data_IF_779768423799
#
_entry.id   IF_779768423799
#
_cell.length_a   1.000
_cell.length_b   1.000
_cell.length_c   1.000
_cell.angle_alpha   90.00
_cell.angle_beta   90.00
_cell.angle_gamma   90.00
#
_symmetry.space_group_name_H-M   'P 1'
#
loop_
_entity.id
_entity.type
_entity.pdbx_description
1 polymer ?
#
# COMPACT_ATOMS: atom_id res chain seq x y z
N UNK A 1 -10.97 11.54 -3.80
CA UNK A 1 -11.29 11.30 -5.53
C UNK A 1 -12.83 10.77 -4.76
N UNK A 2 -14.61 11.09 -5.99
CA UNK A 2 -15.69 10.24 -5.25
C UNK A 2 -16.29 9.49 -6.61
N UNK A 3 -16.94 8.43 -6.03
CA UNK A 3 -17.34 7.79 -6.65
C UNK A 3 -18.78 8.47 -6.45
N UNK A 4 -19.61 8.46 -7.52
CA UNK A 4 -21.20 9.15 -7.80
C UNK A 4 -22.08 8.23 -8.40
N UNK A 5 -22.78 8.04 -7.53
CA UNK A 5 -24.36 7.22 -7.60
C UNK A 5 -25.70 7.92 -6.86
N UNK A 6 -26.26 8.13 -7.67
CA UNK A 6 -27.90 9.49 -7.44
C UNK A 6 -27.58 9.84 -6.23
N UNK A 7 -26.51 10.73 -6.22
CA UNK A 7 -26.47 11.86 -5.18
C UNK A 7 -25.60 10.99 -3.40
N UNK A 8 -25.50 9.37 -3.73
CA UNK A 8 -24.40 9.43 -2.62
C UNK A 8 -23.28 9.28 -3.19
N UNK A 9 -22.05 9.88 -2.66
CA UNK A 9 -21.02 10.36 -2.48
C UNK A 9 -19.86 9.32 -2.01
N UNK A 10 -18.62 9.82 -2.33
CA UNK A 10 -17.40 8.59 -1.42
C UNK A 10 -16.27 9.24 -1.37
N UNK A 11 -15.61 10.25 -0.48
CA UNK A 11 -14.67 10.66 -0.51
C UNK A 11 -13.46 9.94 0.06
N UNK A 12 -12.68 9.47 0.53
CA UNK A 12 -11.46 9.11 0.39
C UNK A 12 -10.13 10.13 0.43
N UNK A 13 -8.99 10.11 1.72
CA UNK A 13 -8.24 10.96 1.75
C UNK A 13 -6.99 10.38 2.79
N UNK A 14 -5.83 10.39 2.19
CA UNK A 14 -4.82 9.46 2.76
C UNK A 14 -4.35 10.36 4.11
N UNK A 15 -4.07 9.52 4.95
CA UNK A 15 -3.95 10.41 6.86
C UNK A 15 -2.25 10.01 6.28
N UNK A 16 -1.57 10.94 7.54
CA UNK A 16 0.07 10.81 7.90
C UNK A 16 0.27 9.43 8.36
N UNK A 17 -0.49 8.71 9.10
CA UNK A 17 -0.04 7.43 9.27
C UNK A 17 -0.23 6.37 8.13
N UNK A 18 0.71 5.84 7.83
CA UNK A 18 1.06 4.70 6.37
C UNK A 18 -0.12 3.86 6.16
N UNK A 19 -0.85 3.44 5.44
CA UNK A 19 -1.89 2.41 5.85
C UNK A 19 -3.22 3.07 5.92
N UNK A 20 -3.49 4.18 6.41
CA UNK A 20 -4.44 4.92 6.95
C UNK A 20 -4.78 5.95 6.05
N UNK A 21 -6.50 5.60 6.38
CA UNK A 21 -7.50 6.78 5.74
C UNK A 21 -8.46 7.10 6.21
N UNK A 22 -9.10 8.99 5.75
CA UNK A 22 -10.15 8.84 6.41
C UNK A 22 -11.09 9.24 4.86
N UNK A 23 -12.48 8.50 5.25
CA UNK A 23 -12.85 8.30 4.02
C UNK A 23 -14.51 8.86 5.14
N UNK A 24 -15.05 10.23 3.96
CA UNK A 24 -16.41 10.62 4.08
C UNK A 24 -17.72 10.15 3.14
N UNK A 25 -18.70 9.31 3.98
CA UNK A 25 -19.86 9.05 3.08
C UNK A 25 -20.93 9.74 3.00
N UNK A 26 -21.06 10.58 1.88
CA UNK A 26 -21.92 11.66 1.99
C UNK A 26 -23.57 10.77 1.39
N UNK A 27 -24.89 11.31 1.87
CA UNK A 27 -25.86 10.94 1.29
C UNK A 27 -26.38 12.70 0.96
N UNK A 28 -26.78 12.74 -0.37
CA UNK A 28 -26.53 13.73 -0.92
C UNK A 28 -28.33 14.09 -0.80
N UNK A 29 -29.11 12.73 -0.88
CA UNK A 29 -30.48 12.27 -1.22
C UNK A 29 -31.68 12.93 -0.05
N UNK A 30 -32.94 12.58 -0.01
CA UNK A 30 -34.16 13.40 1.02
C UNK A 30 -34.13 11.89 1.46
N UNK A 31 -33.61 10.34 1.53
CA UNK A 31 -33.80 9.21 1.90
C UNK A 31 -32.82 9.00 2.55
N UNK A 32 -32.99 8.20 3.80
CA UNK A 32 -31.91 7.42 4.31
C UNK A 32 -31.42 6.59 3.00
N UNK A 33 -29.99 6.15 3.66
CA UNK A 33 -29.39 5.27 2.29
C UNK A 33 -28.17 4.61 2.87
N UNK A 34 -28.42 2.89 2.49
CA UNK A 34 -26.93 2.42 2.76
C UNK A 34 -25.68 2.61 2.15
N UNK A 35 -24.50 3.44 2.38
CA UNK A 35 -23.38 3.39 1.60
C UNK A 35 -21.81 2.73 2.18
N UNK A 36 -21.83 2.20 0.59
CA UNK A 36 -20.74 1.02 1.08
C UNK A 36 -19.63 1.56 0.16
N UNK A 37 -18.50 1.37 0.84
CA UNK A 37 -17.05 1.74 0.26
C UNK A 37 -16.43 0.42 0.57
N UNK A 38 -15.34 0.41 -0.90
CA UNK A 38 -15.03 -1.33 -1.38
C UNK A 38 -13.30 -0.71 -1.14
N UNK A 39 -12.93 -1.41 -0.01
CA UNK A 39 -11.16 -1.17 0.38
C UNK A 39 -10.45 -0.85 -0.75
N UNK A 40 -10.94 -1.92 -2.15
CA UNK A 40 -9.95 -1.66 -3.21
C UNK A 40 -10.01 -0.82 -3.56
N UNK A 41 -11.56 0.09 -4.15
CA UNK A 41 -11.76 1.35 -4.59
C UNK A 41 -10.67 2.48 -3.83
N UNK A 42 -10.59 2.38 -2.53
CA UNK A 42 -9.28 3.28 -1.81
C UNK A 42 -8.32 2.37 -1.85
N UNK A 43 -7.62 1.82 -2.57
CA UNK A 43 -6.43 0.93 -2.26
C UNK A 43 -6.02 0.40 -1.08
N UNK A 44 -6.86 -0.16 -0.70
CA UNK A 44 -6.43 -1.03 0.62
C UNK A 44 -7.00 -2.57 0.71
N UNK A 45 -6.55 -3.28 0.02
CA UNK A 45 -5.95 -4.76 -0.04
C UNK A 45 -6.67 -5.47 1.03
N UNK A 46 -7.27 -6.59 1.14
CA UNK A 46 -8.02 -7.40 2.36
C UNK A 46 -8.28 -6.69 3.45
N UNK A 47 -7.99 -7.11 4.78
CA UNK A 47 -8.63 -6.17 5.75
C UNK A 47 -8.18 -5.28 6.60
N UNK A 48 -8.83 -4.47 7.35
CA UNK A 48 -8.66 -3.44 7.53
C UNK A 48 -9.35 -2.89 8.49
N UNK A 49 -8.93 -1.88 9.80
CA UNK A 49 -9.98 -1.66 11.21
C UNK A 49 -10.74 -0.02 10.60
N UNK A 50 -11.58 -0.95 11.42
CA UNK A 50 -12.46 0.95 10.68
C UNK A 50 -13.24 1.80 11.88
N UNK A 51 -12.81 2.53 12.18
CA UNK A 51 -13.11 3.77 13.34
C UNK A 51 -14.61 4.88 12.60
N UNK A 52 -15.36 4.71 13.44
CA UNK A 52 -16.19 6.04 13.37
C UNK A 52 -15.86 7.25 13.96
N UNK A 53 -15.07 8.40 13.28
CA UNK A 53 -14.88 9.65 13.48
C UNK A 53 -15.94 10.68 14.73
N UNK A 54 -16.81 10.77 14.28
CA UNK A 54 -17.82 11.05 14.89
C UNK A 54 -18.66 10.41 16.29
N UNK A 55 -18.54 9.00 16.17
CA UNK A 55 -18.79 8.60 17.48
C UNK A 55 -18.11 7.92 18.26
N UNK A 56 -16.59 8.40 17.59
CA UNK A 56 -15.12 7.79 18.58
C UNK A 56 -15.54 6.47 18.59
N UNK A 57 -15.76 5.34 17.77
CA UNK A 57 -16.44 4.09 18.01
C UNK A 57 -15.93 3.26 16.76
N UNK A 58 -15.06 2.36 17.57
CA UNK A 58 -14.19 1.22 16.81
C UNK A 58 -15.02 0.21 16.01
N UNK A 59 -15.66 -0.18 15.04
CA UNK A 59 -16.58 -0.49 14.57
C UNK A 59 -15.68 -2.11 14.28
N UNK A 60 -14.30 -2.10 14.24
CA UNK A 60 -14.03 -3.56 14.57
C UNK A 60 -13.52 -4.04 12.99
N UNK A 61 -12.63 -5.08 12.54
CA UNK A 61 -12.24 -5.36 11.88
C UNK A 61 -12.85 -6.17 10.50
N UNK A 62 -12.44 -5.33 9.03
CA UNK A 62 -13.63 -5.69 7.95
C UNK A 62 -12.76 -6.27 6.70
N UNK A 63 -13.26 -7.11 5.74
CA UNK A 63 -12.54 -7.60 4.70
C UNK A 63 -12.91 -7.02 3.53
N UNK A 64 -12.45 -6.61 2.52
CA UNK A 64 -12.79 -5.88 1.38
C UNK A 64 -13.40 -4.52 1.24
N UNK A 65 -14.70 -4.20 2.21
CA UNK A 65 -15.33 -2.89 2.13
C UNK A 65 -16.07 -2.86 3.95
N UNK A 66 -16.71 -2.06 3.38
CA UNK A 66 -17.34 -1.37 4.70
C UNK A 66 -18.70 -0.98 4.31
N UNK A 67 -19.94 -0.91 5.32
CA UNK A 67 -20.90 -0.23 4.66
C UNK A 67 -22.07 0.05 5.89
N UNK A 68 -22.23 1.55 5.62
CA UNK A 68 -22.98 2.04 6.98
C UNK A 68 -24.07 2.64 6.26
N UNK A 69 -25.30 2.76 7.43
CA UNK A 69 -26.43 3.55 6.69
C UNK A 69 -26.01 4.83 7.06
N UNK A 70 -26.70 5.95 6.34
CA UNK A 70 -26.32 7.13 6.36
C UNK A 70 -27.70 7.90 5.86
N UNK A 71 -28.31 8.84 7.11
CA UNK A 71 -29.42 9.42 6.86
C UNK A 71 -29.68 10.21 5.72
N UNK A 72 -30.67 10.65 5.22
CA UNK A 72 -31.01 11.47 4.48
C UNK A 72 -30.18 13.10 4.81
N UNK A 73 -29.63 13.70 3.75
CA UNK A 73 -28.39 14.81 3.90
C UNK A 73 -27.68 14.54 4.62
N UNK A 74 -27.38 12.86 5.38
CA UNK A 74 -26.22 12.53 6.63
C UNK A 74 -24.96 13.06 5.60
N UNK A 75 -24.52 12.55 6.86
CA UNK A 75 -22.69 12.26 6.24
C UNK A 75 -22.09 11.23 7.58
N UNK A 76 -21.17 10.15 6.91
CA UNK A 76 -20.48 9.64 8.01
C UNK A 76 -19.50 9.84 7.75
N UNK A 77 -18.05 9.97 8.73
CA UNK A 77 -16.97 10.07 8.51
C UNK A 77 -16.36 9.06 9.17
N UNK A 78 -15.48 8.03 8.36
CA UNK A 78 -14.52 6.98 9.57
C UNK A 78 -13.19 6.87 8.56
N UNK A 79 -12.14 6.32 9.62
CA UNK A 79 -10.60 6.06 9.31
C UNK A 79 -10.91 4.69 9.26
N UNK A 80 -10.11 4.17 7.95
CA UNK A 80 -9.93 3.20 7.84
C UNK A 80 -8.31 2.72 7.45
N UNK A 81 -8.44 1.97 8.75
CA UNK A 81 -6.60 1.52 9.28
C UNK A 81 -6.08 0.16 8.53
N UNK A 82 -5.09 -0.14 7.58
CA UNK A 82 -5.13 -1.46 6.92
C UNK A 82 -3.84 -1.76 7.80
N UNK A 83 -3.19 -1.12 8.62
CA UNK A 83 -1.82 -1.41 9.53
C UNK A 83 -2.06 -1.40 11.07
N UNK A 84 -3.13 -1.61 11.29
CA UNK A 84 -3.83 -1.96 13.05
C UNK A 84 -3.81 -3.37 12.88
N UNK A 85 -4.31 -4.04 11.77
CA UNK A 85 -4.04 -5.79 11.58
C UNK A 85 -2.51 -5.81 11.81
N UNK A 86 -1.93 -5.13 11.61
CA UNK A 86 -0.36 -5.41 11.90
C UNK A 86 0.56 -5.42 13.71
N UNK A 87 -0.34 -5.21 13.69
CA UNK A 87 -0.19 -5.46 15.59
C UNK A 87 -0.89 -6.82 16.46
N UNK A 88 0.05 -7.04 17.24
CA UNK A 88 1.15 -6.57 17.90
C UNK A 88 2.42 -7.70 16.88
N UNK A 89 3.36 -6.18 16.72
CA UNK A 89 4.72 -6.32 15.76
C UNK A 89 5.64 -7.51 16.82
N UNK A 90 6.20 -8.35 16.77
CA UNK A 90 7.56 -9.29 17.15
C UNK A 90 8.57 -8.23 17.45
N UNK A 91 8.73 -7.42 18.31
CA UNK A 91 10.19 -7.17 18.30
C UNK A 91 11.17 -8.16 17.59
N UNK A 92 11.63 -8.52 16.21
CA UNK A 92 12.39 -9.17 15.38
C UNK A 92 12.92 -8.30 14.33
N UNK A 93 13.27 -7.45 14.97
CA UNK A 93 14.34 -6.27 14.70
C UNK A 93 15.15 -6.76 13.68
N UNK A 94 15.48 -6.89 12.54
CA UNK A 94 16.61 -7.84 11.77
C UNK A 94 18.04 -6.96 11.92
N UNK A 95 18.66 -7.81 12.68
CA UNK A 95 20.41 -7.70 12.78
C UNK A 95 21.20 -7.47 11.52
N UNK A 96 21.97 -6.61 11.06
CA UNK A 96 22.65 -6.26 10.40
C UNK A 96 23.84 -8.08 9.71
N UNK A 97 24.42 -8.58 10.94
CA UNK A 97 25.08 -9.69 11.06
C UNK A 97 23.98 -10.61 10.28
N UNK A 98 22.64 -10.70 10.60
CA UNK A 98 21.95 -11.71 9.54
C UNK A 98 21.28 -11.35 8.27
N UNK A 99 21.54 -10.69 8.08
CA UNK A 99 21.40 -9.91 6.27
C UNK A 99 22.03 -10.86 5.98
N UNK A 100 22.09 -11.90 4.84
CA UNK A 100 22.85 -12.76 4.15
C UNK A 100 23.62 -11.58 3.23
N UNK A 101 24.54 -12.11 2.60
CA UNK A 101 25.46 -11.73 1.37
C UNK A 101 24.55 -11.23 0.07
N UNK A 102 23.72 -12.43 -0.38
CA UNK A 102 23.08 -12.68 -1.19
C UNK A 102 21.49 -11.11 -1.37
N UNK A 103 21.48 -10.48 0.30
CA UNK A 103 20.51 -9.71 0.72
C UNK A 103 19.37 -10.15 0.94
N UNK A 104 18.46 -9.67 1.94
CA UNK A 104 17.04 -10.25 2.58
C UNK A 104 16.36 -9.92 1.26
N UNK A 105 14.90 -10.71 1.37
CA UNK A 105 13.69 -10.97 0.07
C UNK A 105 12.52 -10.29 0.72
N UNK A 106 11.66 -9.45 0.32
CA UNK A 106 10.51 -9.46 1.10
C UNK A 106 9.46 -9.32 -0.24
N UNK A 107 9.15 -10.55 -0.52
CA UNK A 107 7.63 -10.49 -1.75
C UNK A 107 7.16 -9.79 -1.06
N UNK A 108 6.19 -9.93 -2.32
CA UNK A 108 5.30 -8.77 -2.48
C UNK A 108 3.73 -9.26 -2.10
N UNK A 109 3.46 -11.06 -2.08
CA UNK A 109 2.76 -11.54 -1.52
C UNK A 109 2.78 -11.75 0.08
N UNK A 110 3.85 -11.29 0.64
CA UNK A 110 4.00 -11.42 2.09
C UNK A 110 2.74 -10.45 3.08
N UNK A 111 2.04 -11.46 3.38
CA UNK A 111 0.99 -10.20 4.42
C UNK A 111 1.22 -9.38 5.66
N UNK A 112 2.45 -9.61 6.12
CA UNK A 112 2.92 -9.44 7.01
C UNK A 112 3.81 -8.07 7.14
N UNK A 113 4.14 -7.77 5.37
CA UNK A 113 5.35 -6.84 5.09
C UNK A 113 5.21 -5.50 4.80
N UNK A 114 3.52 -5.67 3.65
CA UNK A 114 3.28 -5.34 2.61
C UNK A 114 1.92 -4.39 2.59
N UNK A 115 1.86 -3.35 2.00
CA UNK A 115 0.25 -2.59 1.52
C UNK A 115 0.43 -2.45 0.31
N UNK A 116 -0.77 -2.81 -0.32
CA UNK A 116 -0.68 -3.00 -1.74
C UNK A 116 -1.87 -1.82 -2.24
N UNK A 117 -1.48 -1.15 -3.09
CA UNK A 117 -3.22 -1.03 -4.28
C UNK A 117 -2.49 -1.90 -5.12
N UNK A 118 -3.04 -2.64 -5.26
CA UNK A 118 -3.18 -3.89 -6.60
C UNK A 118 -3.81 -5.17 -6.14
N UNK A 119 -3.50 -6.33 -7.03
CA UNK A 119 -3.81 -7.24 -6.36
C UNK A 119 -2.28 -8.76 -7.00
N UNK A 120 -2.44 -9.75 -6.20
CA UNK A 120 -1.67 -10.61 -6.04
C UNK A 120 -1.81 -11.57 -7.92
N UNK A 121 -0.66 -11.92 -8.30
CA UNK A 121 -1.40 -12.42 -9.71
C UNK A 121 -0.49 -13.51 -9.60
N UNK A 122 -0.17 -14.42 -11.12
CA UNK A 122 0.98 -15.14 -10.91
C UNK A 122 0.83 -15.91 -12.59
N UNK A 123 0.34 -14.96 -13.39
CA UNK A 123 0.02 -15.42 -14.98
C UNK A 123 1.37 -15.29 -15.79
N UNK A 124 1.95 -14.36 -15.07
CA UNK A 124 3.82 -13.50 -15.72
C UNK A 124 4.80 -14.84 -15.36
N UNK A 125 4.95 -15.14 -15.74
CA UNK A 125 6.50 -16.70 -15.66
C UNK A 125 7.37 -16.01 -15.05
N UNK A 126 8.35 -16.29 -14.54
CA UNK A 126 9.85 -15.70 -14.07
C UNK A 126 9.94 -15.16 -12.49
N UNK A 127 8.56 -15.05 -11.83
CA UNK A 127 8.37 -14.34 -10.44
C UNK A 127 8.97 -15.36 -9.67
N UNK A 128 9.50 -14.65 -8.10
CA UNK A 128 9.70 -15.52 -6.93
C UNK A 128 8.62 -15.57 -5.84
N UNK A 129 8.66 -16.48 -5.26
CA UNK A 129 8.15 -17.22 -3.93
C UNK A 129 6.50 -18.00 -4.84
N UNK A 130 5.09 -17.37 -4.53
CA UNK A 130 3.84 -17.82 -4.72
C UNK A 130 3.29 -16.72 -6.32
N UNK A 131 3.90 -15.67 -6.25
CA UNK A 131 2.92 -14.52 -7.02
C UNK A 131 3.68 -12.99 -7.18
N UNK A 132 3.28 -11.88 -7.58
CA UNK A 132 3.84 -10.71 -7.80
C UNK A 132 2.54 -9.46 -7.71
N UNK A 133 3.10 -8.85 -7.30
CA UNK A 133 1.65 -7.58 -7.01
C UNK A 133 1.71 -7.13 -8.81
N UNK A 134 0.13 -6.95 -8.81
CA UNK A 134 -0.03 -6.60 -10.20
C UNK A 134 -0.83 -5.19 -10.14
N UNK A 135 -0.05 -4.30 -10.62
CA UNK A 135 -0.86 -2.89 -10.53
C UNK A 135 -2.26 -2.59 -11.20
N UNK A 136 -3.41 -2.48 -10.39
CA UNK A 136 -4.84 -2.48 -10.83
C UNK A 136 -4.83 -1.07 -10.86
N UNK A 137 -5.68 -0.42 -11.95
CA UNK A 137 -6.26 0.77 -11.95
C UNK A 137 -7.10 1.18 -11.37
N UNK A 138 -6.73 1.75 -9.53
CA UNK A 138 -7.75 1.95 -8.76
C UNK A 138 -7.93 3.14 -8.83
N UNK A 139 -8.88 4.03 -8.35
CA UNK A 139 -9.35 5.31 -8.24
C UNK A 139 -7.91 5.89 -7.29
N UNK A 140 -7.20 5.90 -7.21
CA UNK A 140 -5.88 5.95 -6.38
C UNK A 140 -4.18 5.22 -7.66
N UNK A 141 -3.12 6.06 -6.50
CA UNK A 141 -1.95 5.84 -6.75
C UNK A 141 -1.75 4.59 -6.78
N UNK A 142 -0.85 3.74 -7.25
CA UNK A 142 -0.64 2.06 -6.79
C UNK A 142 1.19 2.82 -6.23
N UNK A 143 0.65 1.92 -4.69
CA UNK A 143 1.57 2.31 -3.75
C UNK A 143 2.12 0.82 -2.92
N UNK A 144 3.45 0.31 -3.66
CA UNK A 144 3.70 -1.27 -2.84
C UNK A 144 4.53 -0.52 -1.76
N UNK A 145 4.00 -0.94 -0.94
CA UNK A 145 4.84 -0.52 0.84
C UNK A 145 5.29 -1.43 1.69
N UNK A 146 6.71 -1.51 1.62
CA UNK A 146 7.34 -2.47 2.67
C UNK A 146 7.77 -1.57 4.06
N UNK A 147 7.58 -2.73 5.11
CA UNK A 147 7.90 -2.27 6.02
C UNK A 147 9.15 -3.06 6.95
N UNK A 148 9.84 -2.51 6.85
CA UNK A 148 11.60 -2.97 7.81
C UNK A 148 11.99 -2.30 8.94
N UNK A 149 11.96 -3.51 9.91
CA UNK A 149 12.11 -3.08 11.35
C UNK A 149 13.41 -3.65 11.67
N UNK A 150 14.47 -2.69 11.72
CA UNK A 150 15.74 -2.79 12.00
C UNK A 150 16.59 -2.66 13.14
N UNK A 151 17.45 -3.46 14.10
CA UNK A 151 17.91 -3.22 15.12
C UNK A 151 19.04 -1.86 15.19
N UNK A 152 19.59 -1.36 14.62
CA UNK A 152 20.39 -0.06 14.48
C UNK A 152 20.40 0.48 13.31
N UNK A 153 20.44 1.70 12.94
CA UNK A 153 20.46 2.68 11.72
C UNK A 153 21.60 2.40 11.11
N UNK A 154 21.44 2.50 9.53
CA UNK A 154 22.75 2.33 8.35
C UNK A 154 22.23 2.74 7.12
N UNK A 155 23.16 2.48 6.54
CA UNK A 155 23.24 2.68 4.50
C UNK A 155 22.74 1.47 3.92
N UNK A 156 21.44 1.45 3.56
CA UNK A 156 21.15 -0.18 2.55
C UNK A 156 21.17 -0.05 1.09
N UNK A 157 21.10 -0.56 0.58
CA UNK A 157 20.77 -0.89 -0.83
C UNK A 157 20.03 -1.56 -1.18
N UNK A 158 18.44 -1.08 -1.33
CA UNK A 158 17.22 -1.62 -1.65
C UNK A 158 17.02 -1.58 -3.03
N UNK A 159 16.90 -2.83 -3.35
CA UNK A 159 16.53 -3.58 -5.05
C UNK A 159 15.29 -4.07 -5.10
N UNK A 160 14.40 -3.59 -6.14
CA UNK A 160 13.00 -3.84 -6.46
C UNK A 160 12.77 -4.38 -7.50
N UNK A 161 12.24 -5.71 -7.87
CA UNK A 161 12.06 -6.78 -9.00
C UNK A 161 11.01 -6.16 -9.12
N UNK A 162 11.17 -6.12 -10.95
CA UNK A 162 9.78 -5.69 -11.22
C UNK A 162 9.23 -5.68 -13.05
N UNK A 163 8.38 -5.65 -13.15
CA UNK A 163 8.23 -6.02 -14.94
C UNK A 163 7.38 -4.06 -15.66
N UNK A 164 7.79 -3.46 -16.24
CA UNK A 164 6.61 -2.43 -16.50
C UNK A 164 6.85 -2.50 -18.04
N UNK A 165 5.36 -2.16 -18.46
CA UNK A 165 5.04 -2.31 -20.16
C UNK A 165 5.17 -1.22 -20.52
N UNK A 166 5.32 0.04 -19.82
CA UNK A 166 5.51 1.34 -20.22
C UNK A 166 6.37 2.35 -19.65
N UNK A 167 7.43 3.09 -20.64
CA UNK A 167 8.27 4.17 -19.58
C UNK A 167 7.40 5.05 -18.55
N UNK A 168 7.86 4.83 -17.08
CA UNK A 168 7.35 5.63 -16.61
C UNK A 168 8.20 6.04 -15.64
N UNK A 169 8.28 7.15 -14.93
CA UNK A 169 9.11 7.41 -13.94
C UNK A 169 7.89 7.00 -12.29
N UNK A 170 8.41 6.52 -11.52
CA UNK A 170 7.78 5.96 -10.24
C UNK A 170 8.28 6.93 -8.78
N UNK A 171 7.99 7.32 -8.19
CA UNK A 171 8.59 7.75 -6.66
C UNK A 171 8.63 6.72 -5.77
N UNK A 172 10.13 6.69 -5.46
CA UNK A 172 10.45 6.10 -4.41
C UNK A 172 10.17 6.94 -2.86
N UNK A 173 9.48 6.15 -2.17
CA UNK A 173 9.59 7.32 -0.82
C UNK A 173 10.06 6.31 0.32
N UNK A 174 11.18 7.04 1.02
CA UNK A 174 11.52 6.50 2.35
C UNK A 174 11.34 7.12 3.47
N UNK A 175 10.93 6.91 4.55
CA UNK A 175 10.11 7.63 5.89
C UNK A 175 9.68 8.98 5.31
N UNK A 176 9.30 9.15 4.05
CA UNK A 176 8.06 10.48 3.47
C UNK A 176 9.35 11.02 2.86
N UNK A 177 10.36 10.95 2.92
CA UNK A 177 11.57 11.78 1.72
C UNK A 177 11.35 10.91 0.44
N UNK A 178 11.39 11.73 -0.49
CA UNK A 178 10.87 10.91 -1.92
C UNK A 178 11.79 11.50 -3.23
N UNK A 179 12.52 10.35 -3.89
CA UNK A 179 13.04 10.93 -5.14
C UNK A 179 12.28 9.89 -6.19
N UNK A 180 12.65 10.32 -7.34
CA UNK A 180 12.05 10.10 -8.50
C UNK A 180 12.89 8.65 -9.28
N UNK A 181 12.59 7.39 -9.68
CA UNK A 181 13.12 5.98 -10.06
C UNK A 181 12.54 6.25 -11.11
N UNK A 182 13.54 5.84 -12.82
CA UNK A 182 12.77 5.75 -13.68
C UNK A 182 12.59 3.83 -13.53
N UNK A 183 11.52 3.58 -14.27
CA UNK A 183 11.31 2.05 -14.74
C UNK A 183 11.39 1.91 -15.83
N UNK A 184 12.06 1.00 -16.40
CA UNK A 184 12.13 0.96 -18.06
C UNK A 184 11.41 0.15 -18.20
N UNK A 185 10.63 0.45 -19.85
CA UNK A 185 10.05 -1.00 -20.04
C UNK A 185 10.47 -2.22 -20.57
N UNK A 186 9.97 -3.56 -20.66
CA UNK A 186 10.39 -4.33 -20.58
C UNK A 186 9.19 -5.38 -20.40
N UNK A 187 9.43 -6.67 -20.99
CA UNK A 187 8.77 -7.59 -21.01
C UNK A 187 9.06 -8.92 -19.90
N UNK A 188 10.66 -8.70 -19.35
CA UNK A 188 11.29 -9.47 -18.39
C UNK A 188 11.01 -8.73 -17.56
N UNK A 189 11.38 -9.84 -16.22
CA UNK A 189 11.94 -9.03 -14.64
C UNK A 189 13.32 -8.65 -14.92
N UNK A 190 13.06 -7.01 -14.66
CA UNK A 190 14.53 -5.88 -14.35
C UNK A 190 14.75 -5.62 -12.68
N UNK A 191 15.50 -4.99 -12.50
CA UNK A 191 15.56 -4.79 -11.24
C UNK A 191 16.72 -3.13 -11.41
N UNK A 192 15.82 -2.44 -10.36
CA UNK A 192 16.03 -1.03 -10.24
C UNK A 192 16.85 -0.89 -8.53
N UNK A 193 18.04 -0.37 -8.22
CA UNK A 193 18.18 -0.30 -6.49
C UNK A 193 18.24 1.15 -6.55
N UNK A 194 18.09 1.09 -5.18
CA UNK A 194 18.28 2.55 -4.68
C UNK A 194 18.83 2.16 -3.10
N UNK A 195 19.79 3.59 -3.09
CA UNK A 195 20.62 3.66 -1.85
C UNK A 195 19.79 4.77 -0.87
N UNK A 196 19.54 3.89 0.62
CA UNK A 196 18.56 4.97 1.03
C UNK A 196 19.16 4.34 2.96
N UNK A 197 19.60 5.88 3.86
CA UNK A 197 19.30 5.88 5.28
C UNK A 197 18.26 4.98 5.80
N UNK A 198 18.53 3.52 6.44
CA UNK A 198 17.57 3.33 7.50
C UNK A 198 17.36 3.67 8.91
N UNK A 199 16.42 4.20 9.45
CA UNK A 199 16.59 4.07 10.72
C UNK A 199 16.58 3.19 11.77
N UNK A 200 17.08 3.31 12.68
CA UNK A 200 16.81 2.23 13.83
C UNK A 200 15.36 2.10 13.85
N UNK A 201 14.47 0.88 14.52
CA UNK A 201 13.50 0.84 14.37
C UNK A 201 12.91 0.74 12.94
N UNK A 202 11.20 0.80 12.90
CA UNK A 202 10.50 0.83 11.45
C UNK A 202 10.78 1.48 10.46
N UNK A 203 10.86 1.47 9.37
CA UNK A 203 11.15 2.35 8.00
C UNK A 203 10.40 1.80 6.96
N UNK A 204 9.64 2.71 6.76
CA UNK A 204 8.39 2.65 5.52
C UNK A 204 9.07 2.73 4.17
N UNK A 205 9.42 2.04 3.57
CA UNK A 205 9.62 1.85 2.12
C UNK A 205 8.48 2.32 1.05
N UNK A 206 8.34 2.82 0.31
CA UNK A 206 7.19 3.06 -0.68
C UNK A 206 7.68 3.21 -1.94
N UNK A 207 6.74 2.22 -3.27
CA UNK A 207 7.29 2.93 -4.55
C UNK A 207 5.67 3.08 -4.75
N UNK A 208 5.30 4.26 -5.23
CA UNK A 208 4.11 5.05 -5.47
C UNK A 208 4.47 5.62 -6.86
N UNK A 209 3.25 5.14 -8.39
CA UNK A 209 3.18 5.76 -9.34
C UNK A 209 2.65 6.71 -9.34
N UNK A 210 2.97 7.75 -10.09
CA UNK A 210 2.13 8.66 -9.93
C UNK A 210 0.99 9.06 -11.21
N UNK A 211 1.03 7.59 -11.88
CA UNK A 211 -0.34 7.93 -13.09
C UNK A 211 -1.41 7.00 -13.40
N UNK A 212 -2.46 6.73 -14.17
CA UNK A 212 -2.89 5.77 -13.90
C UNK A 212 -2.90 4.96 -15.08
N UNK A 213 -1.74 4.56 -15.24
CA UNK A 213 -1.49 3.50 -15.88
C UNK A 213 -0.88 2.29 -15.30
N UNK A 214 -1.66 2.27 -14.21
CA UNK A 214 -1.31 0.74 -13.06
C UNK A 214 -1.24 -0.49 -13.82
N UNK A 215 -1.69 -0.80 -14.78
CA UNK A 215 -1.76 -2.31 -15.23
C UNK A 215 -0.94 -2.76 -16.38
N UNK A 216 0.34 -1.12 -15.66
CA UNK A 216 1.71 -1.85 -16.75
C UNK A 216 2.97 -2.02 -15.83
N UNK A 217 2.42 -1.92 -14.42
CA UNK A 217 3.61 -2.49 -13.96
C UNK A 217 3.43 -3.56 -12.89
N UNK A 218 4.23 -4.35 -12.50
CA UNK A 218 4.32 -5.32 -11.84
C UNK A 218 5.60 -5.59 -10.88
N UNK A 219 5.42 -5.81 -9.57
CA UNK A 219 6.85 -5.75 -8.74
C UNK A 219 6.47 -7.12 -8.24
N UNK A 220 7.87 -7.91 -7.95
CA UNK A 220 7.54 -9.21 -7.73
C UNK A 220 8.08 -9.02 -6.41
N UNK A 221 9.12 -8.52 -5.69
CA UNK A 221 9.75 -8.35 -4.51
C UNK A 221 10.67 -7.19 -4.26
N UNK A 222 11.02 -7.03 -3.22
CA UNK A 222 12.08 -5.67 -2.87
C UNK A 222 13.17 -6.90 -1.64
N UNK A 223 14.25 -6.19 -1.94
CA UNK A 223 15.70 -6.83 -1.36
C UNK A 223 16.05 -5.85 -0.62
N UNK A 224 16.12 -6.11 0.26
CA UNK A 224 17.57 -5.16 1.51
C UNK A 224 18.58 -6.12 1.51
N UNK A 225 20.02 -5.42 0.92
CA UNK A 225 21.40 -5.65 0.97
C UNK A 225 22.14 -4.33 1.92
N UNK A 226 23.28 -4.94 2.16
CA UNK A 226 24.14 -4.18 2.78
C UNK A 226 24.84 -3.17 1.73
N UNK A 227 24.97 -2.20 1.73
CA UNK A 227 26.54 -1.51 0.17
C UNK A 227 27.70 -2.06 0.76
N UNK A 228 28.17 -2.40 -0.05
CA UNK A 228 29.51 -2.82 -0.07
C UNK A 228 30.16 -1.26 0.24
#
# INVERSE_FOLDING_TARGET
MAEYRDGLEIYAKRLQKHGSQAVALLNRTDKAATIEVSFKDIGIAGEAFVRDLWEHKDKGLFVNSYSTLVPAHGTSVISIDANEYLKPLPDNRIKLKDIPDQGLVFECEDKGFIWLCGKIDDKTEGYSGSGYLYGENTWWMLTAIWRVSLEQAGKFKLTFRYINRMDSDVEFALNKSSQSVLLEKGTKWKEVSVIGDLKQGINWIELISPDKNLNNISFDYMRLSKVE
#
